data_IF_389395265694
#
_entry.id   IF_389395265694
#
_cell.length_a   1.000
_cell.length_b   1.000
_cell.length_c   1.000
_cell.angle_alpha   90.00
_cell.angle_beta   90.00
_cell.angle_gamma   90.00
#
_symmetry.space_group_name_H-M   'P 1'
#
loop_
_entity.id
_entity.type
_entity.pdbx_description
1 polymer ?
#
# COMPACT_ATOMS: atom_id res chain seq x y z
N UNK A 1 12.38 -20.04 0.38
CA UNK A 1 12.52 -18.53 -0.11
C UNK A 1 13.28 -17.82 -0.19
N UNK A 2 13.52 -17.57 -1.54
CA UNK A 2 14.65 -16.43 -1.99
C UNK A 2 13.92 -15.00 -1.59
N UNK A 3 14.81 -14.32 -0.54
CA UNK A 3 14.35 -12.75 -0.12
C UNK A 3 14.94 -11.90 -1.37
N UNK A 4 14.96 -11.00 -1.16
CA UNK A 4 14.94 -9.41 -2.43
C UNK A 4 14.64 -10.16 -3.53
N UNK A 5 13.80 -10.86 -4.05
CA UNK A 5 13.01 -10.90 -5.09
C UNK A 5 11.57 -10.75 -5.42
N UNK A 6 11.03 -10.54 -6.86
CA UNK A 6 9.86 -10.93 -7.01
C UNK A 6 9.40 -12.31 -7.99
N UNK A 7 8.97 -12.83 -7.28
CA UNK A 7 8.43 -14.50 -7.90
C UNK A 7 7.28 -14.14 -8.59
N UNK A 8 7.44 -14.89 -9.89
CA UNK A 8 5.76 -15.19 -10.68
C UNK A 8 5.36 -16.50 -10.02
N UNK A 9 3.66 -16.28 -10.07
CA UNK A 9 3.04 -16.97 -9.27
C UNK A 9 1.82 -16.75 -8.93
N UNK A 10 0.94 -18.16 -8.14
CA UNK A 10 -0.09 -17.87 -7.68
C UNK A 10 -0.03 -17.11 -6.20
N UNK A 11 -0.70 -16.38 -5.42
CA UNK A 11 -0.26 -16.10 -3.79
C UNK A 11 0.27 -17.43 -3.03
N UNK A 12 -1.83 -17.98 -3.36
CA UNK A 12 -1.96 -18.82 -2.13
C UNK A 12 -1.02 -19.96 -2.87
N UNK A 13 -0.66 -20.49 -3.61
CA UNK A 13 -0.01 -21.54 -4.32
C UNK A 13 1.80 -21.92 -3.56
N UNK A 14 1.94 -20.28 -3.79
CA UNK A 14 3.65 -19.77 -3.35
C UNK A 14 3.52 -19.54 -1.74
N UNK A 15 2.58 -18.86 -0.98
CA UNK A 15 2.66 -18.71 0.35
C UNK A 15 1.91 -20.05 1.10
N UNK A 16 1.55 -21.14 0.29
CA UNK A 16 0.53 -22.69 0.79
C UNK A 16 2.33 -23.51 0.60
N UNK A 17 3.57 -22.49 0.60
CA UNK A 17 4.49 -23.76 0.23
C UNK A 17 5.58 -23.48 1.22
N UNK A 18 5.00 -22.18 2.39
CA UNK A 18 6.15 -22.00 3.29
C UNK A 18 5.56 -21.76 4.88
N UNK A 19 6.33 -22.76 5.44
CA UNK A 19 6.33 -23.73 6.54
C UNK A 19 6.15 -22.49 7.92
N UNK A 20 7.08 -21.41 7.97
CA UNK A 20 7.39 -20.91 8.74
C UNK A 20 6.66 -19.23 8.90
N UNK A 21 6.09 -18.90 9.99
CA UNK A 21 6.42 -17.30 10.14
C UNK A 21 7.53 -16.68 9.49
N UNK A 22 7.46 -16.10 8.88
CA UNK A 22 8.80 -14.70 8.00
C UNK A 22 8.63 -13.60 8.17
N UNK A 23 7.57 -13.24 7.71
CA UNK A 23 7.41 -11.78 7.78
C UNK A 23 7.06 -10.91 8.70
N UNK A 24 8.08 -9.69 9.07
CA UNK A 24 7.17 -8.79 10.07
C UNK A 24 6.25 -7.56 9.35
N UNK A 25 5.73 -7.60 7.65
CA UNK A 25 4.98 -6.62 7.30
C UNK A 25 4.17 -7.59 6.26
N UNK A 26 3.39 -7.58 5.48
CA UNK A 26 2.73 -7.50 4.63
C UNK A 26 1.88 -6.24 4.21
N UNK A 27 2.15 -6.08 2.92
CA UNK A 27 1.05 -5.56 2.04
C UNK A 27 0.75 -5.71 0.94
N UNK A 28 -1.15 -6.15 1.17
CA UNK A 28 -1.59 -6.56 0.23
C UNK A 28 -2.58 -5.56 -0.85
N UNK A 29 -2.61 -5.48 -2.41
CA UNK A 29 -3.17 -4.91 -3.20
C UNK A 29 -3.89 -5.39 -3.96
N UNK A 30 -4.78 -6.40 -3.29
CA UNK A 30 -5.39 -7.24 -4.47
C UNK A 30 -6.18 -6.87 -5.66
N UNK A 31 -6.55 -7.49 -6.73
CA UNK A 31 -7.70 -7.46 -7.67
C UNK A 31 -8.88 -6.40 -6.85
N UNK A 32 -9.59 -5.88 -7.34
CA UNK A 32 -11.11 -5.28 -6.53
C UNK A 32 -12.30 -5.78 -6.90
N UNK A 33 -12.13 -6.70 -8.02
CA UNK A 33 -13.37 -7.06 -8.19
C UNK A 33 -14.02 -6.21 -9.38
N UNK A 34 -13.71 -5.13 -10.06
CA UNK A 34 -14.71 -3.79 -9.89
C UNK A 34 -14.82 -4.01 -12.04
N UNK A 35 -13.91 -5.39 -12.48
CA UNK A 35 -14.05 -5.68 -14.05
C UNK A 35 -12.86 -4.64 -14.78
N UNK A 36 -11.51 -4.79 -13.56
CA UNK A 36 -10.61 -3.91 -14.23
C UNK A 36 -9.93 -4.76 -15.56
N UNK A 37 -8.67 -4.68 -16.73
CA UNK A 37 -8.93 -5.43 -17.48
C UNK A 37 -6.68 -5.29 -16.94
N UNK A 38 -6.79 -7.00 -16.56
CA UNK A 38 -5.41 -6.77 -16.24
C UNK A 38 -4.72 -7.87 -17.73
N UNK A 39 -3.28 -8.11 -17.67
CA UNK A 39 -2.64 -9.22 -18.42
C UNK A 39 -3.11 -10.41 -18.68
N UNK A 40 -3.35 -11.33 -17.18
CA UNK A 40 -3.54 -12.35 -17.70
C UNK A 40 -4.55 -12.88 -16.32
N UNK A 41 -5.03 -11.89 -15.44
CA UNK A 41 -6.60 -12.05 -14.12
C UNK A 41 -7.51 -11.39 -14.98
N UNK A 42 -8.86 -12.48 -14.70
CA UNK A 42 -9.96 -11.71 -14.98
C UNK A 42 -10.46 -11.07 -13.70
N UNK A 43 -10.72 -9.54 -13.56
CA UNK A 43 -11.46 -9.15 -12.43
C UNK A 43 -12.44 -8.85 -12.20
N UNK A 44 -13.39 -10.24 -12.99
CA UNK A 44 -14.73 -10.14 -12.59
C UNK A 44 -15.34 -11.30 -12.05
N UNK A 45 -15.02 -11.98 -10.82
CA UNK A 45 -15.31 -13.08 -10.25
C UNK A 45 -16.95 -12.75 -9.45
N UNK A 46 -17.86 -14.28 -9.84
CA UNK A 46 -19.05 -13.89 -8.80
C UNK A 46 -18.45 -13.66 -7.29
N UNK A 47 -19.47 -13.06 -6.59
CA UNK A 47 -19.39 -12.45 -5.35
C UNK A 47 -18.12 -13.78 -4.10
N UNK A 48 -19.30 -14.78 -4.28
CA UNK A 48 -18.92 -16.22 -3.20
C UNK A 48 -17.68 -16.58 -3.98
N UNK A 49 -17.09 -16.44 -5.21
CA UNK A 49 -16.05 -16.33 -5.85
C UNK A 49 -14.76 -16.15 -5.15
N UNK A 50 -14.69 -15.13 -5.46
CA UNK A 50 -14.03 -13.70 -4.90
C UNK A 50 -14.07 -13.80 -3.07
N UNK A 51 -14.60 -13.81 -2.65
CA UNK A 51 -14.72 -14.11 -0.83
C UNK A 51 -13.71 -15.05 -0.68
N UNK A 52 -14.31 -16.07 -1.25
CA UNK A 52 -13.38 -17.28 -0.52
C UNK A 52 -12.20 -17.39 -1.13
N UNK A 53 -11.77 -16.98 -2.24
CA UNK A 53 -10.30 -16.81 -2.79
C UNK A 53 -9.52 -15.83 -1.87
N UNK A 54 -10.24 -14.47 -1.40
CA UNK A 54 -10.03 -13.41 -0.43
C UNK A 54 -9.74 -13.93 0.78
N UNK A 55 -10.94 -15.05 1.37
CA UNK A 55 -10.26 -15.66 2.73
C UNK A 55 -9.42 -16.58 2.81
N UNK A 56 -8.79 -17.27 0.85
CA UNK A 56 -7.73 -18.48 1.31
C UNK A 56 -6.37 -17.58 1.10
N UNK A 57 -6.43 -16.19 0.30
CA UNK A 57 -4.96 -15.76 0.18
C UNK A 57 -4.74 -14.79 1.76
N UNK A 58 -5.92 -14.44 2.26
CA UNK A 58 -5.31 -13.88 3.47
C UNK A 58 -4.83 -14.64 4.82
N UNK A 59 -5.77 -16.00 4.38
CA UNK A 59 -5.70 -17.21 5.93
C UNK A 59 -3.77 -17.51 5.53
N UNK A 60 -3.64 -17.95 4.01
CA UNK A 60 -1.86 -17.85 3.64
C UNK A 60 -0.70 -16.60 4.40
N UNK A 61 -1.52 -15.63 4.40
CA UNK A 61 -0.55 -14.19 4.62
C UNK A 61 -0.56 -14.22 6.30
N UNK A 62 -1.88 -14.80 7.14
CA UNK A 62 -1.89 -14.77 8.24
C UNK A 62 -1.02 -15.91 8.54
N UNK A 63 -0.75 -16.89 8.35
CA UNK A 63 0.38 -18.17 8.82
C UNK A 63 1.70 -17.50 8.90
N UNK A 64 1.86 -16.86 7.11
CA UNK A 64 3.24 -16.60 7.61
C UNK A 64 4.08 -15.23 8.30
N UNK A 65 3.00 -14.55 8.42
CA UNK A 65 2.90 -13.23 8.85
C UNK A 65 3.66 -13.47 10.75
N UNK A 66 4.79 -13.00 11.06
CA UNK A 66 5.35 -13.29 12.35
C UNK A 66 4.32 -12.65 13.28
N UNK A 67 4.53 -13.13 15.13
CA UNK A 67 3.65 -13.27 15.82
C UNK A 67 3.33 -11.22 16.15
N UNK A 68 4.80 -10.42 16.01
CA UNK A 68 4.66 -9.40 16.02
C UNK A 68 4.42 -8.71 14.85
N UNK A 69 4.10 -9.24 13.75
CA UNK A 69 3.84 -8.37 12.64
C UNK A 69 2.80 -7.76 11.89
N UNK A 70 2.89 -6.75 11.41
CA UNK A 70 1.53 -6.04 10.91
C UNK A 70 1.24 -6.46 9.68
N UNK A 71 -0.14 -6.76 9.52
CA UNK A 71 -1.04 -6.58 7.89
C UNK A 71 -1.69 -5.40 7.39
N UNK A 72 -1.69 -5.02 6.19
CA UNK A 72 -2.45 -4.19 5.50
C UNK A 72 -3.14 -4.85 4.50
N UNK A 73 -4.03 -4.03 4.04
CA UNK A 73 -4.89 -4.44 2.74
C UNK A 73 -5.43 -3.52 2.18
N UNK A 74 -5.28 -2.95 1.20
CA UNK A 74 -6.25 -2.24 0.33
C UNK A 74 -7.21 -2.83 -0.32
N UNK A 75 -8.25 -1.79 -0.40
CA UNK A 75 -9.70 -2.77 -1.24
C UNK A 75 -10.70 -1.84 -1.44
N UNK A 76 -11.29 -1.48 -1.88
CA UNK A 76 -12.48 -0.92 -2.41
C UNK A 76 -13.72 -1.07 -1.85
N UNK A 77 -14.03 -0.02 -1.67
CA UNK A 77 -15.80 0.09 -0.82
C UNK A 77 -16.21 -1.28 -1.01
N UNK A 78 -16.74 -1.67 -2.20
CA UNK A 78 -17.11 -3.01 -2.66
C UNK A 78 -16.94 -4.00 -1.84
N UNK A 79 -15.70 -4.74 -0.76
CA UNK A 79 -15.65 -5.61 -0.73
C UNK A 79 -14.75 -5.13 1.23
N UNK A 80 -14.68 -4.12 1.72
CA UNK A 80 -13.94 -3.50 2.70
C UNK A 80 -14.69 -4.37 4.14
N UNK A 81 -15.80 -4.46 4.02
CA UNK A 81 -16.47 -5.04 5.28
C UNK A 81 -16.53 -6.44 5.35
N UNK A 82 -16.09 -7.05 4.05
CA UNK A 82 -16.32 -8.76 4.10
C UNK A 82 -14.42 -8.73 4.49
N UNK A 83 -13.65 -8.12 3.61
CA UNK A 83 -12.03 -7.94 3.75
C UNK A 83 -11.95 -8.17 5.73
N UNK A 84 -12.87 -6.68 5.99
CA UNK A 84 -12.51 -6.77 7.68
C UNK A 84 -12.94 -7.85 8.26
N UNK A 85 -14.31 -8.62 8.31
CA UNK A 85 -14.77 -9.79 8.70
C UNK A 85 -13.74 -10.83 8.15
N UNK A 86 -13.18 -11.03 7.24
CA UNK A 86 -12.13 -12.31 6.93
C UNK A 86 -11.24 -12.13 8.23
N UNK A 87 -10.62 -10.54 7.99
CA UNK A 87 -9.39 -10.75 9.39
C UNK A 87 -9.55 -10.96 10.68
N UNK A 88 -10.86 -10.72 10.96
CA UNK A 88 -11.39 -10.68 12.11
C UNK A 88 -11.36 -12.03 12.35
N UNK A 89 -12.65 -12.70 11.71
CA UNK A 89 -12.16 -14.51 11.59
C UNK A 89 -10.81 -15.75 11.93
N UNK A 90 -10.11 -14.63 11.17
CA UNK A 90 -8.44 -15.14 11.22
C UNK A 90 -7.87 -14.95 12.59
N UNK A 91 -8.53 -14.11 13.04
CA UNK A 91 -7.78 -13.81 14.51
C UNK A 91 -6.80 -12.52 14.39
N UNK A 92 -7.17 -12.03 13.26
CA UNK A 92 -6.26 -9.95 13.48
C UNK A 92 -7.00 -9.23 14.26
N UNK A 93 -5.88 -8.71 15.04
CA UNK A 93 -6.48 -7.44 15.36
C UNK A 93 -6.70 -6.31 14.98
N UNK A 94 -7.39 -5.50 14.62
CA UNK A 94 -8.01 -3.98 13.42
C UNK A 94 -6.90 -3.06 14.71
N UNK A 95 -6.35 -2.30 14.11
CA UNK A 95 -5.51 -0.79 14.63
C UNK A 95 -6.51 0.01 14.03
N UNK A 96 -6.17 0.36 12.86
CA UNK A 96 -6.76 1.48 11.57
C UNK A 96 -7.43 0.64 10.81
N UNK A 97 -8.75 1.63 10.44
CA UNK A 97 -9.45 1.34 9.07
C UNK A 97 -9.26 2.91 8.61
N UNK A 98 -8.26 3.02 7.88
CA UNK A 98 -7.40 4.37 7.21
C UNK A 98 -8.59 4.45 5.84
N UNK A 99 -8.70 5.55 5.54
CA UNK A 99 -9.39 6.31 4.19
C UNK A 99 -8.22 6.72 3.60
N UNK A 100 -7.52 6.17 2.68
CA UNK A 100 -6.69 7.24 1.86
C UNK A 100 -7.61 7.51 0.26
N UNK A 101 -7.35 9.13 0.88
CA UNK A 101 -8.47 10.08 0.31
C UNK A 101 -7.97 10.59 -1.07
N UNK A 102 -7.91 10.41 -2.25
CA UNK A 102 -7.27 11.49 -3.45
C UNK A 102 -8.69 12.38 -3.83
N UNK A 103 -7.90 13.40 -4.34
CA UNK A 103 -8.37 14.53 -5.36
C UNK A 103 -9.26 14.04 -6.28
N UNK A 104 -8.71 12.96 -6.97
CA UNK A 104 -9.74 12.65 -8.61
C UNK A 104 -10.03 11.49 -8.79
N UNK A 105 -11.57 11.70 -8.53
CA UNK A 105 -12.86 10.57 -8.66
C UNK A 105 -12.99 10.37 -10.32
N UNK A 106 -13.96 9.11 -10.65
CA UNK A 106 -14.89 9.20 -11.42
C UNK A 106 -16.12 10.25 -11.39
N UNK A 107 -15.83 10.77 -12.36
CA UNK A 107 -17.16 11.86 -12.89
C UNK A 107 -18.57 11.26 -12.98
N UNK A 108 -19.80 11.42 -12.15
CA UNK A 108 -20.62 10.64 -11.74
C UNK A 108 -22.01 11.48 -11.81
N UNK A 109 -23.11 11.25 -12.45
CA UNK A 109 -24.66 11.51 -12.64
C UNK A 109 -25.82 11.12 -11.85
N UNK A 110 -25.17 10.27 -11.12
CA UNK A 110 -26.84 9.40 -10.20
C UNK A 110 -26.03 8.71 -8.70
N UNK A 111 -24.58 9.14 -8.51
CA UNK A 111 -23.98 8.96 -6.91
C UNK A 111 -22.72 10.05 -6.69
N UNK A 112 -22.29 9.81 -5.47
CA UNK A 112 -21.28 10.86 -4.89
C UNK A 112 -19.76 10.21 -6.23
N UNK A 113 -19.04 10.84 -6.21
CA UNK A 113 -17.80 10.88 -7.08
C UNK A 113 -17.18 9.43 -5.78
N UNK A 114 -16.67 8.50 -6.09
CA UNK A 114 -15.36 7.88 -5.57
C UNK A 114 -14.22 8.57 -5.17
N UNK A 115 -14.00 8.67 -3.90
CA UNK A 115 -12.29 9.34 -4.23
C UNK A 115 -11.82 8.99 -2.59
N UNK A 116 -11.82 7.96 -3.02
CA UNK A 116 -10.88 6.86 -1.57
C UNK A 116 -10.85 5.51 -1.71
N UNK A 117 -9.42 5.37 -1.74
CA UNK A 117 -9.65 3.34 -1.21
C UNK A 117 -9.58 3.35 0.51
N UNK A 118 -10.09 2.12 1.17
CA UNK A 118 -9.45 1.39 2.28
C UNK A 118 -8.55 1.09 2.40
N UNK A 119 -7.84 1.22 3.95
CA UNK A 119 -6.57 0.32 4.10
C UNK A 119 -6.92 0.31 5.52
N UNK A 120 -7.12 -1.03 5.33
CA UNK A 120 -7.15 -1.77 7.06
C UNK A 120 -5.74 -2.35 7.33
N UNK A 121 -5.84 -2.01 8.37
CA UNK A 121 -4.21 -2.49 9.11
C UNK A 121 -4.63 -2.60 10.93
N UNK A 122 -4.00 -4.10 10.25
CA UNK A 122 -4.32 -5.69 11.65
C UNK A 122 -2.54 -5.48 12.09
N UNK A 123 -2.45 -6.42 13.07
CA UNK A 123 -1.43 -6.25 13.70
C UNK A 123 -2.04 -8.43 14.65
N UNK A 124 -0.90 -9.34 14.49
CA UNK A 124 -1.28 -10.24 14.65
C UNK A 124 -1.18 -10.63 16.33
N UNK A 125 -0.44 -10.01 17.09
CA UNK A 125 -0.83 -9.82 18.50
C UNK A 125 -1.04 -8.20 18.84
N UNK A 126 -1.45 -8.13 20.37
CA UNK A 126 -2.00 -7.24 20.63
C UNK A 126 -1.30 -6.02 21.33
N UNK A 127 -0.56 -6.32 22.06
CA UNK A 127 0.66 -6.26 22.70
C UNK A 127 1.94 -5.92 21.92
N UNK A 128 2.43 -7.31 21.56
CA UNK A 128 4.22 -6.99 20.96
C UNK A 128 3.66 -6.85 19.45
N UNK A 129 3.94 -5.70 19.05
CA UNK A 129 4.01 -5.38 17.32
C UNK A 129 4.88 -3.86 16.56
N UNK A 130 5.38 -3.92 16.10
CA UNK A 130 6.47 -3.03 15.76
C UNK A 130 5.25 -1.95 15.47
N UNK A 131 5.65 -0.76 15.67
CA UNK A 131 5.08 0.79 15.70
C UNK A 131 5.91 1.84 15.59
N UNK A 132 6.79 2.32 14.38
CA UNK A 132 7.55 3.62 14.97
C UNK A 132 7.02 4.45 14.98
N UNK A 133 6.24 5.25 15.60
CA UNK A 133 5.56 6.31 15.85
C UNK A 133 6.16 7.75 15.41
N UNK A 134 7.37 7.95 15.88
CA UNK A 134 8.58 8.98 15.31
C UNK A 134 9.13 8.99 14.17
N UNK A 135 8.76 7.79 13.16
CA UNK A 135 8.85 7.67 12.22
C UNK A 135 8.36 8.32 10.91
N UNK A 136 6.99 8.29 11.19
CA UNK A 136 5.89 8.36 10.69
C UNK A 136 5.23 9.98 11.30
N UNK A 137 5.63 10.65 12.05
CA UNK A 137 5.00 12.24 12.80
C UNK A 137 5.16 13.17 11.62
N UNK A 138 4.08 13.99 11.38
CA UNK A 138 3.84 15.12 10.63
C UNK A 138 3.52 16.69 11.39
N UNK A 139 4.04 17.59 10.91
CA UNK A 139 3.34 19.03 11.38
C UNK A 139 2.09 19.04 11.81
N UNK A 140 1.71 18.96 13.49
CA UNK A 140 0.28 19.42 13.32
C UNK A 140 -0.11 21.07 13.42
N UNK A 141 -1.45 21.80 12.99
CA UNK A 141 -2.30 22.43 12.90
C UNK A 141 -1.90 23.60 13.33
N UNK A 142 -1.57 22.70 15.14
CA UNK A 142 -1.39 23.65 16.37
C UNK A 142 0.07 24.47 16.15
N UNK A 143 0.95 23.45 15.55
CA UNK A 143 2.07 24.32 14.91
C UNK A 143 2.38 25.34 13.55
N UNK A 144 1.70 24.87 12.64
CA UNK A 144 1.54 24.97 11.40
C UNK A 144 0.53 26.56 11.13
N UNK A 145 -0.65 26.60 11.77
CA UNK A 145 -1.15 27.12 11.65
C UNK A 145 -1.52 27.95 13.06
N UNK A 146 -1.46 27.56 13.63
CA UNK A 146 -1.74 28.61 15.53
C UNK A 146 -0.53 29.11 15.94
N UNK A 147 0.48 28.49 15.50
CA UNK A 147 1.86 28.62 16.13
C UNK A 147 1.93 28.53 17.78
N UNK A 148 1.20 27.86 18.04
CA UNK A 148 0.63 27.25 19.27
C UNK A 148 2.26 26.31 20.02
N UNK A 149 2.89 27.58 21.28
CA UNK A 149 4.40 27.05 21.46
C UNK A 149 4.04 25.86 22.58
N UNK A 150 2.88 25.47 22.85
CA UNK A 150 2.74 24.13 23.42
C UNK A 150 2.11 22.99 22.51
N UNK A 151 2.50 23.31 21.44
CA UNK A 151 2.66 22.03 20.40
C UNK A 151 3.70 21.34 20.41
N UNK A 152 3.56 19.54 20.39
CA UNK A 152 4.52 19.00 20.53
C UNK A 152 5.49 19.48 19.21
N UNK A 153 6.84 19.50 19.47
CA UNK A 153 7.72 19.99 18.56
C UNK A 153 8.06 18.61 17.66
N UNK A 154 7.96 17.70 18.36
CA UNK A 154 8.00 16.24 17.22
C UNK A 154 6.76 16.37 16.57
N UNK A 155 5.83 16.92 16.46
CA UNK A 155 4.33 16.74 15.43
C UNK A 155 3.72 15.63 16.41
N UNK A 156 2.43 15.43 15.36
CA UNK A 156 1.43 14.28 15.92
C UNK A 156 1.53 13.49 14.86
N UNK A 157 0.63 11.80 15.31
CA UNK A 157 0.63 11.28 14.35
C UNK A 157 -0.36 11.32 13.41
N UNK A 158 0.14 10.92 11.92
CA UNK A 158 -1.47 11.02 11.22
C UNK A 158 -2.58 10.69 11.42
N UNK A 159 -3.76 11.49 11.09
CA UNK A 159 -4.84 10.98 11.42
C UNK A 159 -5.01 9.47 10.63
N UNK A 160 -6.36 8.95 10.82
CA UNK A 160 -6.75 7.93 10.11
C UNK A 160 -7.31 8.07 8.40
N UNK A 161 -7.57 9.54 8.16
CA UNK A 161 -7.74 10.19 6.75
C UNK A 161 -6.55 10.47 6.39
N UNK A 162 -6.13 9.88 5.00
CA UNK A 162 -4.83 10.04 4.27
C UNK A 162 -4.65 10.56 3.00
N UNK A 163 -4.11 11.50 3.13
CA UNK A 163 -4.66 12.53 1.48
C UNK A 163 -3.12 12.22 0.57
N UNK A 164 -3.28 11.22 -0.32
CA UNK A 164 -1.67 11.33 -1.33
C UNK A 164 -2.65 11.07 -2.62
N UNK A 165 -1.96 11.69 -3.42
CA UNK A 165 -2.08 11.59 -5.09
C UNK A 165 -2.30 9.95 -5.79
N UNK A 166 -3.35 9.93 -6.47
CA UNK A 166 -2.87 8.25 -7.50
C UNK A 166 -2.07 8.83 -8.20
N UNK A 167 -1.42 7.44 -8.58
CA UNK A 167 0.10 7.83 -9.63
C UNK A 167 -1.09 8.08 -10.91
N UNK A 168 -0.94 8.62 -11.59
CA UNK A 168 -1.86 8.83 -12.74
C UNK A 168 -1.40 9.66 -13.80
N UNK A 169 -1.57 9.67 -15.58
CA UNK A 169 -1.18 10.74 -16.19
C UNK A 169 0.36 11.46 -16.57
N UNK A 170 0.63 11.70 -15.79
CA UNK A 170 1.72 12.62 -15.71
C UNK A 170 3.17 12.65 -14.42
N UNK A 171 2.33 11.60 -13.77
CA UNK A 171 3.30 11.24 -12.43
C UNK A 171 4.72 10.57 -12.69
N UNK A 172 5.73 11.55 -12.13
CA UNK A 172 7.24 11.04 -12.69
C UNK A 172 7.63 9.60 -11.98
N UNK A 173 6.73 9.30 -10.84
CA UNK A 173 6.64 7.77 -10.71
C UNK A 173 6.05 6.38 -11.15
N UNK A 174 5.39 6.93 -12.37
CA UNK A 174 4.42 6.11 -13.04
C UNK A 174 4.87 5.35 -13.44
N UNK A 175 4.91 3.80 -13.37
CA UNK A 175 5.17 3.07 -14.78
C UNK A 175 4.11 2.66 -15.78
N UNK A 176 4.52 2.50 -16.72
CA UNK A 176 3.55 2.72 -18.37
C UNK A 176 2.61 0.84 -18.72
N UNK A 177 3.62 -0.06 -17.90
CA UNK A 177 3.78 -1.20 -18.38
C UNK A 177 2.16 -1.64 -17.04
N UNK A 178 2.47 -0.58 -16.11
CA UNK A 178 1.44 -1.69 -15.09
C UNK A 178 0.18 -0.42 -14.61
N UNK A 179 -0.88 -0.84 -14.70
CA UNK A 179 -2.68 0.08 -15.32
C UNK A 179 -2.82 0.20 -13.58
N UNK A 180 -2.44 -0.32 -12.55
CA UNK A 180 -2.68 0.40 -11.16
C UNK A 180 -1.35 0.32 -10.21
N UNK A 181 -1.20 1.48 -9.98
CA UNK A 181 0.19 1.49 -9.03
C UNK A 181 -0.26 2.33 -7.98
N UNK A 182 0.29 1.97 -6.70
CA UNK A 182 0.38 2.43 -5.36
C UNK A 182 1.13 3.46 -5.56
N UNK A 183 0.88 4.79 -4.65
CA UNK A 183 1.80 5.60 -4.60
C UNK A 183 3.03 4.76 -3.48
N UNK A 184 4.08 5.46 -4.05
CA UNK A 184 5.62 5.56 -2.92
C UNK A 184 5.54 6.15 -1.50
N UNK A 185 4.88 7.13 -1.37
CA UNK A 185 5.00 7.74 -0.38
C UNK A 185 4.35 7.34 0.90
N UNK A 186 2.96 6.77 0.24
CA UNK A 186 2.03 6.02 1.20
C UNK A 186 2.52 4.58 1.57
N UNK A 187 3.41 3.86 0.64
CA UNK A 187 4.02 2.77 1.01
C UNK A 187 5.00 3.33 2.18
N UNK A 188 5.77 4.36 1.89
CA UNK A 188 6.87 5.08 2.97
C UNK A 188 6.46 4.99 3.93
N UNK A 189 5.04 5.60 4.32
CA UNK A 189 4.89 5.50 5.72
C UNK A 189 4.52 4.54 6.11
N UNK A 190 3.53 3.31 5.66
CA UNK A 190 3.14 2.01 5.75
C UNK A 190 4.61 1.44 6.49
N UNK A 191 5.82 1.85 5.43
CA UNK A 191 7.29 0.38 5.85
C UNK A 191 7.67 1.31 6.91
N UNK A 192 7.72 2.10 7.32
CA UNK A 192 8.62 3.15 8.17
C UNK A 192 7.61 2.81 9.66
N UNK A 193 6.64 2.77 9.88
CA UNK A 193 5.82 2.28 10.55
C UNK A 193 5.61 1.22 11.53
N UNK A 194 5.91 0.16 10.44
CA UNK A 194 5.40 -1.05 10.80
C UNK A 194 6.53 -1.87 10.67
N UNK A 195 7.45 -1.85 10.44
CA UNK A 195 9.22 -2.89 10.38
C UNK A 195 10.95 -1.72 10.78
N UNK A 196 11.20 -2.72 11.03
CA UNK A 196 12.71 -1.84 11.24
C UNK A 196 13.48 -2.07 9.71
N UNK A 197 14.88 -1.13 9.56
CA UNK A 197 15.68 -1.88 8.84
C UNK A 197 16.11 -3.73 8.56
N UNK A 198 16.35 -3.99 7.92
CA UNK A 198 16.73 -5.83 7.58
C UNK A 198 14.95 -6.57 8.07
N UNK A 199 13.63 -5.93 8.59
CA UNK A 199 12.81 -7.04 8.31
C UNK A 199 12.04 -6.86 7.08
N UNK A 200 11.64 -8.17 6.98
CA UNK A 200 11.08 -8.57 6.01
C UNK A 200 9.69 -8.15 5.44
N UNK A 201 9.45 -7.33 4.64
CA UNK A 201 8.40 -7.04 3.44
C UNK A 201 7.94 -7.91 2.84
N UNK A 202 6.43 -8.05 3.00
CA UNK A 202 6.10 -8.93 1.80
C UNK A 202 4.81 -8.60 1.33
N UNK A 203 4.66 -8.52 -0.13
CA UNK A 203 3.85 -8.21 -1.01
C UNK A 203 3.18 -9.42 -2.11
N UNK A 204 1.93 -9.83 -1.57
CA UNK A 204 1.53 -11.55 -2.44
C UNK A 204 0.80 -10.96 -3.97
N UNK A 205 0.88 -9.57 -4.32
CA UNK A 205 0.16 -8.90 -5.72
C UNK A 205 0.99 -7.67 -5.47
N UNK A 206 2.07 -8.13 -6.23
CA UNK A 206 3.65 -6.95 -6.34
C UNK A 206 3.14 -5.84 -7.23
N UNK A 207 2.46 -6.28 -8.24
CA UNK A 207 2.12 -5.43 -9.73
C UNK A 207 2.95 -4.73 -10.42
N UNK A 208 3.29 -3.39 -9.89
CA UNK A 208 4.16 -2.76 -10.28
C UNK A 208 5.37 -2.64 -9.53
N UNK A 209 5.21 -3.50 -8.19
CA UNK A 209 6.32 -3.56 -7.32
C UNK A 209 6.95 -2.79 -6.64
N UNK A 210 5.82 -1.45 -6.46
CA UNK A 210 5.95 -0.34 -5.70
C UNK A 210 6.58 -1.02 -4.18
N UNK A 211 5.83 -1.59 -3.52
CA UNK A 211 5.86 -2.36 -2.06
C UNK A 211 7.58 -2.41 -2.00
N UNK A 212 7.83 -3.49 -3.04
CA UNK A 212 9.43 -3.84 -2.84
C UNK A 212 10.61 -2.68 -3.02
N UNK A 213 10.03 -2.28 -4.04
CA UNK A 213 11.10 -0.77 -4.66
C UNK A 213 11.08 -0.05 -3.05
N UNK A 214 9.91 0.41 -2.81
CA UNK A 214 9.84 1.55 -1.15
C UNK A 214 10.68 0.65 0.10
N UNK A 215 10.63 -0.88 0.18
CA UNK A 215 11.13 -1.89 0.93
C UNK A 215 12.45 -1.67 0.64
N UNK A 216 13.24 -1.89 -0.35
CA UNK A 216 14.48 -1.97 -0.88
C UNK A 216 15.45 -0.55 -0.37
N UNK A 217 14.47 0.61 -1.07
CA UNK A 217 14.96 1.86 -0.92
C UNK A 217 15.51 1.98 0.77
N UNK A 218 14.52 1.68 1.93
CA UNK A 218 15.01 1.86 2.90
C UNK A 218 15.20 0.94 3.63
N UNK A 219 15.96 0.09 3.30
CA UNK A 219 16.76 -0.87 3.43
C UNK A 219 16.55 -2.26 4.59
N UNK A 220 15.00 -2.55 4.41
CA UNK A 220 14.15 -3.76 4.07
C UNK A 220 14.34 -5.15 3.51
N UNK A 221 14.41 -6.35 3.46
CA UNK A 221 14.56 -7.46 2.79
C UNK A 221 13.04 -7.47 2.38
N UNK A 222 12.45 -7.93 1.13
CA UNK A 222 11.69 -7.60 0.16
C UNK A 222 11.22 -9.20 -0.06
N UNK A 223 10.07 -9.47 -0.71
CA UNK A 223 9.40 -10.80 -1.04
C UNK A 223 7.98 -10.39 -2.05
N UNK A 224 8.10 -10.03 -3.17
CA UNK A 224 6.77 -9.84 -4.11
C UNK A 224 6.27 -10.89 -4.39
N UNK A 225 4.83 -11.29 -5.21
CA UNK A 225 4.74 -12.50 -6.08
C UNK A 225 3.92 -11.32 -7.09
N UNK A 226 4.00 -11.91 -8.28
CA UNK A 226 2.37 -11.79 -9.21
C UNK A 226 2.48 -12.71 -10.11
N UNK A 227 1.37 -13.07 -10.13
CA UNK A 227 0.67 -14.28 -10.99
C UNK A 227 1.45 -13.89 -12.88
N UNK A 228 1.51 -12.85 -13.25
CA UNK A 228 2.08 -12.35 -14.08
C UNK A 228 3.52 -12.53 -14.28
N UNK A 229 4.43 -13.18 -15.23
CA UNK A 229 5.57 -13.20 -15.17
C UNK A 229 6.10 -12.20 -15.67
N UNK A 230 5.48 -11.35 -16.77
CA UNK A 230 5.89 -10.14 -17.20
C UNK A 230 5.93 -8.88 -16.01
N UNK A 231 5.21 -8.62 -15.29
CA UNK A 231 4.60 -7.48 -14.26
C UNK A 231 6.25 -8.16 -13.31
N UNK A 232 6.43 -9.64 -12.72
CA UNK A 232 6.88 -9.81 -12.10
C UNK A 232 8.49 -9.43 -12.50
N UNK A 233 8.86 -9.67 -13.61
CA UNK A 233 10.19 -9.30 -14.48
C UNK A 233 10.25 -7.78 -14.24
N UNK A 234 9.38 -7.04 -14.80
CA UNK A 234 9.44 -5.54 -14.81
C UNK A 234 9.32 -5.15 -13.87
N UNK A 235 8.86 -5.58 -12.92
CA UNK A 235 9.11 -5.48 -11.12
C UNK A 235 10.75 -5.45 -10.28
N UNK A 236 10.84 -6.65 -10.63
CA UNK A 236 12.17 -6.80 -10.56
C UNK A 236 13.23 -5.69 -11.09
N UNK A 237 13.15 -5.42 -12.25
CA UNK A 237 14.10 -4.41 -12.71
C UNK A 237 13.72 -3.13 -12.36
N UNK A 238 12.41 -2.86 -12.17
CA UNK A 238 12.43 -1.35 -11.17
C UNK A 238 13.01 -1.46 -9.86
N UNK A 239 13.31 -2.49 -9.47
CA UNK A 239 14.02 -2.22 -8.05
C UNK A 239 15.51 -2.23 -8.21
N UNK A 240 16.40 -3.10 -8.89
CA UNK A 240 16.97 -3.36 -9.66
C UNK A 240 17.82 -1.59 -9.86
N UNK A 241 17.22 -0.60 -10.76
CA UNK A 241 17.13 0.48 -11.38
C UNK A 241 17.11 1.42 -10.50
N UNK A 242 15.82 1.57 -9.29
CA UNK A 242 15.98 2.61 -7.96
C UNK A 242 16.93 2.09 -7.58
N UNK A 243 17.69 0.69 -6.88
CA UNK A 243 18.93 0.83 -6.28
C UNK A 243 20.30 0.83 -6.61
N UNK A 244 20.29 0.71 -8.09
CA UNK A 244 21.12 1.52 -9.00
C UNK A 244 21.40 3.07 -8.78
N UNK A 245 20.44 3.67 -8.54
CA UNK A 245 20.18 5.39 -8.51
C UNK A 245 20.09 5.67 -10.24
N UNK A 246 19.22 4.67 -10.82
CA UNK A 246 18.94 5.30 -12.23
C UNK A 246 17.40 5.40 -12.51
N UNK A 247 17.00 6.09 -12.70
CA UNK A 247 15.90 7.19 -12.40
C UNK A 247 14.71 6.29 -12.75
N UNK A 248 13.57 5.91 -11.92
CA UNK A 248 12.48 5.37 -12.07
C UNK A 248 11.28 6.19 -12.02
N UNK A 249 11.94 7.12 -11.91
CA UNK A 249 10.31 8.37 -11.88
C UNK A 249 10.51 9.02 -10.27
N UNK A 250 11.59 8.41 -9.40
CA UNK A 250 10.89 9.12 -8.08
C UNK A 250 12.01 10.87 -7.78
N UNK A 251 12.83 10.88 -8.55
CA UNK A 251 13.93 12.26 -8.46
C UNK A 251 13.45 13.19 -8.66
N UNK A 252 11.96 13.67 -8.16
CA UNK A 252 11.76 15.12 -8.39
C UNK A 252 11.51 15.52 -6.73
N UNK A 253 12.53 16.08 -5.52
CA UNK A 253 12.27 16.75 -4.53
C UNK A 253 11.11 17.93 -4.74
N UNK A 254 10.29 17.45 -4.54
CA UNK A 254 8.77 18.52 -4.57
C UNK A 254 9.46 19.96 -4.47
N UNK A 255 9.36 20.41 -5.47
CA UNK A 255 9.69 22.08 -4.90
C UNK A 255 8.34 22.56 -4.48
N UNK A 256 8.62 23.19 -3.34
CA UNK A 256 7.28 23.86 -2.61
C UNK A 256 6.70 24.48 -3.77
N UNK A 257 7.53 25.21 -4.66
CA UNK A 257 6.93 26.41 -5.28
C UNK A 257 5.84 25.05 -6.57
N UNK A 258 6.12 24.16 -6.88
CA UNK A 258 5.47 23.31 -7.77
C UNK A 258 3.84 22.80 -7.19
N UNK A 259 4.14 22.73 -5.84
CA UNK A 259 2.86 22.49 -4.73
C UNK A 259 2.23 23.39 -4.73
N UNK A 260 2.71 24.78 -4.88
CA UNK A 260 1.75 25.69 -4.56
C UNK A 260 1.19 26.48 -5.61
N UNK A 261 1.85 25.92 -7.23
CA UNK A 261 1.22 26.26 -8.72
C UNK A 261 0.16 25.60 -8.65
N UNK A 262 0.30 24.18 -8.42
CA UNK A 262 -0.67 23.31 -8.50
C UNK A 262 -1.83 23.33 -7.78
N UNK A 263 -1.86 23.95 -6.29
CA UNK A 263 -2.73 24.47 -5.49
C UNK A 263 -3.36 25.49 -6.14
N UNK A 264 -2.90 26.77 -6.34
CA UNK A 264 -3.42 27.47 -7.32
C UNK A 264 -4.21 27.25 -8.50
N UNK A 265 -4.02 26.44 -9.35
CA UNK A 265 -4.68 26.01 -10.57
C UNK A 265 -5.72 25.02 -10.10
N UNK A 266 -5.78 23.84 -9.16
CA UNK A 266 -7.29 23.58 -8.56
C UNK A 266 -8.21 24.31 -7.84
N UNK A 267 -7.68 25.37 -7.62
CA UNK A 267 -8.81 26.60 -6.96
C UNK A 267 -9.20 27.26 -7.87
N UNK A 268 -8.19 27.51 -8.77
CA UNK A 268 -8.82 28.57 -9.87
C UNK A 268 -10.11 27.76 -11.03
N UNK A 269 -10.23 25.97 -11.06
CA UNK A 269 -11.07 25.16 -11.63
C UNK A 269 -12.31 24.97 -10.99
N UNK A 270 -12.35 25.52 -10.03
CA UNK A 270 -13.55 25.64 -8.67
C UNK A 270 -14.51 26.58 -8.48
N UNK A 271 -13.73 27.38 -9.00
CA UNK A 271 -15.01 29.19 -9.13
C UNK A 271 -15.27 29.07 -10.89
#
# INVERSE_FOLDING_TARGET
MKKNTVTCGDCVKVLGRLKEPIADLIFADPPFNIGYKYDVYEDRKKYDEYYAWTEKWMACCYRILKPTGSFWVAIGDNYAAEVRIIGNRLGLHLRNWIIWHYTFGQNTKRKFARSHTHLLYWTKDTGQFTFNDHEVRIPSARQTTYADKRANPKGKLPDDVWSFSRVCGTFHERVRWHPCQMPEKLLERIIKACSHPGDLVLDPFSGSGTTCVVAARLGRDYFGIDISGDYAAESQKRIADTLAGRRTGTDIAENPETLRAERRKTLKAYR
#
